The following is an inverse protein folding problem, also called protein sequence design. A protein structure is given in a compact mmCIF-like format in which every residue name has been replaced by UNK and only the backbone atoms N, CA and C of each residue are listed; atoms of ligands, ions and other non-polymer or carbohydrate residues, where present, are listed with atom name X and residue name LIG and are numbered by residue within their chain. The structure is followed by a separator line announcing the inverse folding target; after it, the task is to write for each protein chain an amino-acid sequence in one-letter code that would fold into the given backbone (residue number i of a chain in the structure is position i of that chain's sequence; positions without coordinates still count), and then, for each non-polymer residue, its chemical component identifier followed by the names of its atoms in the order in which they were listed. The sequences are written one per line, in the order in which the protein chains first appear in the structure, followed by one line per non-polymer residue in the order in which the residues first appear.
data_IF_520390389437
#
_entry.id   IF_520390389437
#
_cell.length_a   1.000
_cell.length_b   1.000
_cell.length_c   1.000
_cell.angle_alpha   90.00
_cell.angle_beta   90.00
_cell.angle_gamma   90.00
#
_symmetry.space_group_name_H-M   'P 1'
#
loop_
_entity.id
_entity.type
_entity.pdbx_description
1 polymer ?
#
# COMPACT_ATOMS: atom_id res chain seq x y z
N UNK A 1 0.82 -4.73 16.98
CA UNK A 1 1.06 -3.49 16.85
C UNK A 1 0.50 -3.15 18.59
N UNK A 2 -0.79 -3.54 19.08
CA UNK A 2 -1.17 -3.04 20.44
C UNK A 2 -0.02 -3.48 21.36
N UNK A 3 0.71 -4.62 21.08
CA UNK A 3 1.95 -4.06 22.31
C UNK A 3 2.78 -3.11 21.71
N UNK A 4 3.48 -2.89 20.84
CA UNK A 4 4.36 -1.98 20.19
C UNK A 4 3.81 -0.19 20.70
N UNK A 5 2.70 -0.35 20.59
CA UNK A 5 2.00 0.81 21.27
C UNK A 5 1.75 1.11 22.58
N UNK A 6 1.14 0.03 23.02
CA UNK A 6 1.37 -0.33 24.33
C UNK A 6 2.35 -0.33 25.64
N UNK A 7 3.22 -0.99 25.34
CA UNK A 7 4.14 -1.03 26.16
C UNK A 7 5.43 -0.59 25.66
N UNK A 8 5.72 0.09 24.48
CA UNK A 8 7.13 0.83 24.05
C UNK A 8 6.79 2.54 23.83
N UNK A 9 5.56 2.44 23.49
CA UNK A 9 5.57 3.95 23.01
C UNK A 9 5.39 4.69 24.59
N UNK A 10 4.86 4.25 25.76
CA UNK A 10 4.76 5.16 27.33
C UNK A 10 6.30 4.91 27.81
N UNK A 11 7.02 3.94 27.27
CA UNK A 11 8.26 3.94 27.83
C UNK A 11 9.47 4.38 26.93
N UNK A 12 8.86 4.56 25.88
CA UNK A 12 10.36 4.83 25.18
C UNK A 12 10.21 5.92 24.46
N UNK A 13 9.83 7.04 24.89
CA UNK A 13 9.75 8.58 24.39
C UNK A 13 10.26 9.04 23.10
N UNK A 14 11.30 8.79 22.91
CA UNK A 14 11.90 8.32 21.89
C UNK A 14 11.29 7.68 20.21
N UNK A 15 10.67 6.82 20.32
CA UNK A 15 9.91 6.61 19.25
C UNK A 15 8.97 7.67 17.99
N UNK A 16 9.25 7.88 17.15
CA UNK A 16 8.67 8.96 16.58
C UNK A 16 7.61 7.82 15.73
N UNK A 17 6.22 8.50 16.05
CA UNK A 17 5.42 6.79 15.61
C UNK A 17 4.86 8.44 14.39
N UNK A 18 4.79 7.50 12.74
CA UNK A 18 4.47 8.58 12.19
C UNK A 18 2.96 7.48 11.60
N UNK A 19 2.09 8.17 11.84
CA UNK A 19 0.65 7.55 10.97
C UNK A 19 0.10 8.56 10.09
N UNK A 20 -0.49 8.03 9.57
CA UNK A 20 -1.05 9.24 8.47
C UNK A 20 -2.01 9.57 9.16
N UNK A 21 -2.26 11.31 9.18
CA UNK A 21 -3.24 12.01 9.83
C UNK A 21 -4.65 11.47 10.45
N UNK A 22 -5.53 10.86 9.09
CA UNK A 22 -6.15 10.62 9.30
C UNK A 22 -6.66 9.13 9.80
N UNK A 23 -6.02 8.70 10.70
CA UNK A 23 -5.96 7.48 11.23
C UNK A 23 -5.94 7.72 12.72
N UNK A 24 -6.96 8.06 13.63
CA UNK A 24 -6.52 7.87 15.01
C UNK A 24 -6.26 6.37 15.54
N UNK A 25 -5.70 5.94 16.14
CA UNK A 25 -5.14 5.09 16.84
C UNK A 25 -6.59 4.06 17.21
N UNK A 26 -7.54 4.69 17.37
CA UNK A 26 -9.60 4.00 17.83
C UNK A 26 -9.65 3.54 16.21
N UNK A 27 -9.57 4.11 15.29
CA UNK A 27 -9.92 3.65 13.31
C UNK A 27 -9.05 2.69 13.19
N UNK A 28 -7.92 2.52 13.42
CA UNK A 28 -6.70 1.62 13.05
C UNK A 28 -6.85 0.41 13.71
N UNK A 29 -7.31 0.39 15.31
CA UNK A 29 -8.29 -0.50 15.85
C UNK A 29 -9.24 -1.49 15.67
N UNK A 30 -10.10 0.02 14.80
CA UNK A 30 -11.49 -0.14 14.39
C UNK A 30 -11.19 -1.50 13.08
N UNK A 31 -10.54 -0.85 12.71
CA UNK A 31 -10.35 -1.54 10.98
C UNK A 31 -10.04 -2.50 11.14
N UNK A 32 -8.77 -3.07 12.42
CA UNK A 32 -8.03 -4.69 12.97
C UNK A 32 -9.14 -5.39 13.51
N UNK A 33 -9.61 -4.92 14.18
CA UNK A 33 -11.15 -5.49 14.68
C UNK A 33 -11.91 -6.64 14.03
N UNK A 34 -11.76 -6.53 12.41
CA UNK A 34 -12.64 -7.08 11.92
C UNK A 34 -11.43 -8.40 10.89
N UNK A 35 -10.20 -8.30 11.30
CA UNK A 35 -9.24 -9.18 11.04
C UNK A 35 -9.32 -10.38 11.56
N UNK A 36 -9.62 -11.50 10.70
CA UNK A 36 -9.23 -13.03 11.39
C UNK A 36 -7.94 -13.14 12.66
N UNK A 37 -8.32 -13.60 13.50
CA UNK A 37 -7.32 -14.05 14.82
C UNK A 37 -5.73 -14.56 14.66
N UNK A 38 -5.86 -14.99 13.37
CA UNK A 38 -4.63 -15.69 12.48
C UNK A 38 -3.54 -14.34 11.91
N UNK A 39 -4.43 -12.70 11.29
CA UNK A 39 -3.35 -11.30 11.21
C UNK A 39 -3.29 -10.99 12.62
N UNK A 40 -4.01 -11.37 13.79
CA UNK A 40 -3.12 -10.92 14.66
C UNK A 40 -2.32 -11.43 15.85
N UNK A 41 -1.97 -12.71 15.69
CA UNK A 41 -0.90 -13.80 15.79
C UNK A 41 0.03 -13.47 14.83
N UNK A 42 0.04 -13.10 13.33
CA UNK A 42 1.06 -12.73 12.53
C UNK A 42 1.72 -11.47 13.11
N UNK A 43 0.90 -10.45 13.32
CA UNK A 43 1.88 -8.86 14.08
C UNK A 43 2.15 -8.99 14.83
N UNK A 44 1.67 -10.01 15.98
CA UNK A 44 2.59 -10.19 17.17
C UNK A 44 3.27 -10.80 17.29
N UNK A 45 3.99 -11.67 15.92
CA UNK A 45 5.12 -12.54 15.58
C UNK A 45 6.14 -11.46 15.17
N UNK A 46 5.71 -10.55 14.51
CA UNK A 46 6.49 -9.58 13.65
C UNK A 46 7.17 -8.42 14.99
N UNK A 47 6.05 -8.22 15.82
CA UNK A 47 6.03 -7.03 17.11
C UNK A 47 6.91 -8.18 17.68
N UNK A 48 7.26 -9.57 18.18
CA UNK A 48 8.53 -10.13 18.98
C UNK A 48 9.60 -10.33 18.76
N UNK A 49 9.62 -10.17 16.99
CA UNK A 49 11.05 -10.08 16.59
C UNK A 49 11.22 -8.89 16.56
N UNK A 50 10.50 -7.86 16.23
CA UNK A 50 10.95 -6.13 16.61
C UNK A 50 11.87 -6.01 18.23
N UNK A 51 11.22 -6.52 18.71
CA UNK A 51 11.38 -6.37 20.44
C UNK A 51 12.45 -7.38 20.53
N UNK A 52 12.64 -8.25 20.36
CA UNK A 52 13.92 -8.87 20.07
C UNK A 52 15.30 -8.12 19.78
N UNK A 53 15.09 -7.61 18.91
CA UNK A 53 16.13 -6.74 17.83
C UNK A 53 16.93 -5.78 18.97
N UNK A 54 15.63 -4.96 19.31
CA UNK A 54 15.97 -3.63 19.83
C UNK A 54 16.43 -3.85 21.01
N UNK A 55 16.00 -4.58 21.83
CA UNK A 55 16.86 -4.99 23.61
C UNK A 55 17.87 -5.79 22.93
N UNK A 56 17.98 -6.68 22.02
CA UNK A 56 19.55 -6.98 21.53
C UNK A 56 20.40 -5.87 21.34
N UNK A 57 19.80 -4.42 20.30
CA UNK A 57 20.74 -3.04 20.62
C UNK A 57 20.58 -2.71 21.81
N UNK A 58 19.81 -2.52 23.02
CA UNK A 58 19.74 -2.10 24.32
C UNK A 58 20.86 -2.31 25.45
N UNK A 59 20.63 -4.13 25.60
CA UNK A 59 21.41 -4.78 25.94
C UNK A 59 23.19 -4.61 25.87
N UNK A 60 23.52 -4.29 24.43
CA UNK A 60 24.90 -3.78 24.10
C UNK A 60 25.13 -2.57 24.50
N UNK A 61 24.20 -1.57 24.73
CA UNK A 61 24.36 -0.22 24.85
C UNK A 61 24.56 0.65 23.30
N UNK A 62 23.87 -0.10 22.60
CA UNK A 62 23.98 0.50 20.85
C UNK A 62 22.43 1.25 20.63
N UNK A 63 21.88 1.06 21.19
CA UNK A 63 20.35 1.26 20.67
C UNK A 63 20.50 3.03 20.36
N UNK A 64 20.84 3.66 20.73
CA UNK A 64 21.33 5.41 20.77
C UNK A 64 22.39 5.44 19.91
N UNK A 65 23.08 4.38 19.18
CA UNK A 65 23.81 4.83 17.95
C UNK A 65 23.22 4.58 16.80
N UNK A 66 22.60 3.92 16.73
CA UNK A 66 21.89 3.52 15.44
C UNK A 66 20.28 4.35 15.07
N UNK A 67 20.41 4.27 13.41
CA UNK A 67 18.62 4.62 13.43
C UNK A 67 17.88 3.39 12.72
N UNK A 68 16.82 3.46 13.43
CA UNK A 68 15.90 2.22 13.51
C UNK A 68 15.13 3.17 12.61
N UNK A 69 14.64 1.92 11.22
CA UNK A 69 13.33 2.50 10.96
C UNK A 69 12.89 1.32 10.42
N UNK A 70 11.08 1.87 9.88
CA UNK A 70 10.59 0.50 10.32
C UNK A 70 9.81 1.03 9.04
N UNK A 71 9.30 0.32 8.39
CA UNK A 71 8.28 0.89 7.26
C UNK A 71 7.92 -0.61 6.73
N UNK A 72 6.69 -0.02 5.88
CA UNK A 72 5.96 -1.60 5.16
C UNK A 72 5.80 -0.84 4.04
N UNK A 73 5.86 -1.83 3.18
CA UNK A 73 5.51 -1.25 1.78
C UNK A 73 4.01 -0.84 1.09
N UNK A 74 2.69 -1.51 1.33
CA UNK A 74 1.67 -1.07 1.46
C UNK A 74 0.93 -1.25 2.73
N UNK A 75 -0.62 -0.61 2.77
CA UNK A 75 -1.82 -1.64 3.30
C UNK A 75 -2.41 -3.29 2.67
N UNK A 76 -3.20 -2.88 3.62
CA UNK A 76 -4.23 -4.26 2.92
C UNK A 76 -5.54 -3.95 3.27
N UNK A 77 -6.85 -4.32 2.50
CA UNK A 77 -7.87 -4.28 2.55
C UNK A 77 -8.96 -5.45 2.57
N UNK A 78 -10.21 -5.84 3.12
CA UNK A 78 -10.58 -6.95 2.85
C UNK A 78 -11.23 -7.11 1.58
N UNK A 79 -11.14 -8.60 1.12
CA UNK A 79 -11.78 -8.75 0.07
C UNK A 79 -12.81 -10.03 0.14
N UNK A 80 -13.89 -10.10 -0.54
CA UNK A 80 -15.03 -11.30 -0.18
C UNK A 80 -15.82 -11.69 -1.45
N UNK A 81 -15.89 -12.74 -1.56
CA UNK A 81 -16.65 -13.39 -3.10
C UNK A 81 -18.26 -12.41 -3.29
N UNK A 82 -18.62 -11.82 -2.32
CA UNK A 82 -19.53 -11.09 -2.75
C UNK A 82 -19.44 -9.61 -3.41
N UNK A 83 -18.16 -9.06 -3.54
CA UNK A 83 -17.56 -7.97 -3.94
C UNK A 83 -16.87 -8.20 -5.15
N UNK A 84 -17.48 -8.91 -6.11
CA UNK A 84 -16.63 -9.65 -7.21
C UNK A 84 -17.43 -8.84 -8.56
N UNK A 85 -16.97 -8.07 -9.53
CA UNK A 85 -16.83 -7.75 -10.66
C UNK A 85 -16.58 -8.66 -12.03
N UNK A 86 -17.44 -9.10 -12.86
CA UNK A 86 -17.60 -9.98 -13.77
C UNK A 86 -17.02 -9.16 -15.53
N UNK A 87 -15.81 -9.03 -15.15
CA UNK A 87 -15.11 -8.25 -16.37
C UNK A 87 -15.58 -8.85 -17.87
N UNK A 88 -15.76 -9.89 -17.52
CA UNK A 88 -16.10 -11.33 -18.95
C UNK A 88 -17.79 -10.86 -19.34
N UNK A 89 -18.49 -9.80 -18.41
CA UNK A 89 -19.80 -9.46 -18.82
C UNK A 89 -19.62 -8.49 -19.79
N UNK A 90 -18.38 -7.46 -19.67
CA UNK A 90 -18.03 -6.39 -20.94
C UNK A 90 -16.79 -6.51 -22.06
N UNK A 91 -15.96 -7.65 -21.47
CA UNK A 91 -15.00 -7.73 -22.45
C UNK A 91 -15.00 -9.39 -23.02
N UNK A 92 -14.58 -9.03 -24.14
CA UNK A 92 -14.47 -10.70 -24.64
C UNK A 92 -13.21 -10.82 -25.12
N UNK A 93 -12.65 -11.72 -23.90
CA UNK A 93 -11.40 -12.17 -23.39
C UNK A 93 -11.08 -13.36 -24.64
N UNK A 94 -11.36 -13.63 -25.83
CA UNK A 94 -10.90 -13.75 -26.67
C UNK A 94 -10.09 -12.68 -27.60
N UNK A 95 -10.67 -11.81 -27.21
CA UNK A 95 -9.90 -10.90 -27.98
C UNK A 95 -8.95 -9.64 -27.23
N UNK A 96 -9.32 -9.96 -26.12
CA UNK A 96 -8.35 -9.02 -25.43
C UNK A 96 -8.03 -9.50 -24.27
N UNK A 97 -6.55 -9.64 -23.94
CA UNK A 97 -5.59 -9.74 -22.95
C UNK A 97 -5.99 -8.98 -21.81
N UNK A 98 -6.04 -9.99 -20.92
CA UNK A 98 -6.48 -9.20 -19.22
C UNK A 98 -4.51 -9.35 -18.24
N UNK A 99 -4.45 -8.57 -17.93
CA UNK A 99 -3.35 -9.01 -16.61
C UNK A 99 -4.15 -7.96 -15.41
N UNK A 100 -4.47 -9.61 -14.92
CA UNK A 100 -5.69 -9.22 -13.55
C UNK A 100 -4.93 -9.16 -12.50
N UNK A 101 -5.54 -7.98 -11.64
CA UNK A 101 -4.93 -7.08 -10.48
C UNK A 101 -5.91 -6.35 -9.59
N UNK A 102 -5.95 -5.34 -9.04
CA UNK A 102 -6.75 -4.66 -8.38
C UNK A 102 -6.42 -3.23 -9.33
N UNK A 103 -5.47 -3.23 -10.02
CA UNK A 103 -5.25 -2.31 -11.37
C UNK A 103 -5.38 -3.68 -12.81
N UNK A 104 -6.76 -3.57 -13.16
CA UNK A 104 -6.36 -4.22 -14.38
C UNK A 104 -6.13 -3.65 -15.54
N UNK A 105 -5.30 -4.28 -16.31
CA UNK A 105 -4.46 -4.26 -17.82
C UNK A 105 -5.29 -4.84 -19.08
N UNK A 106 -6.03 -3.79 -19.43
CA UNK A 106 -6.69 -4.53 -21.02
C UNK A 106 -5.55 -4.57 -22.37
N UNK A 107 -5.29 -5.23 -22.61
CA UNK A 107 -4.38 -5.37 -23.80
C UNK A 107 -5.05 -5.84 -25.28
N UNK A 108 -6.76 -4.99 -25.52
CA UNK A 108 -6.80 -5.31 -27.02
C UNK A 108 -6.66 -5.54 -28.44
N UNK A 109 -7.08 -6.28 -28.52
CA UNK A 109 -6.59 -6.62 -30.36
C UNK A 109 -6.74 -5.59 -30.84
N UNK A 110 -5.91 -5.00 -32.32
CA UNK A 110 -5.97 -4.13 -33.10
C UNK A 110 -7.67 -4.01 -34.00
N UNK A 111 -8.52 -4.75 -34.02
CA UNK A 111 -9.98 -4.79 -34.52
C UNK A 111 -11.06 -4.52 -33.29
N UNK A 112 -10.52 -3.81 -31.89
CA UNK A 112 -11.37 -3.87 -31.06
C UNK A 112 -11.31 -2.16 -30.75
N UNK A 113 -12.31 -1.72 -30.72
CA UNK A 113 -12.68 -0.50 -30.44
C UNK A 113 -12.29 0.25 -28.92
N UNK A 114 -11.09 0.84 -28.91
CA UNK A 114 -10.58 1.40 -27.31
C UNK A 114 -11.79 2.07 -26.92
N UNK A 115 -12.06 3.04 -27.28
CA UNK A 115 -13.49 4.01 -26.86
C UNK A 115 -14.93 2.69 -26.17
N UNK A 116 -15.36 1.56 -27.15
CA UNK A 116 -16.23 1.23 -26.95
C UNK A 116 -15.94 0.51 -25.78
N UNK A 117 -14.90 -0.23 -25.14
CA UNK A 117 -14.53 -1.24 -24.64
C UNK A 117 -14.39 -0.59 -23.47
N UNK A 118 -13.74 1.12 -23.17
CA UNK A 118 -13.18 1.46 -21.80
C UNK A 118 -15.19 2.32 -21.56
N UNK A 119 -16.03 2.10 -22.48
CA UNK A 119 -17.82 2.54 -22.15
C UNK A 119 -17.78 1.26 -21.87
N UNK A 120 -17.71 0.41 -22.08
CA UNK A 120 -18.38 -1.15 -21.69
C UNK A 120 -17.87 -1.49 -20.43
N UNK A 121 -16.77 -1.16 -20.32
CA UNK A 121 -16.06 -1.49 -18.52
C UNK A 121 -16.42 -0.78 -17.45
N UNK A 122 -16.37 0.74 -18.16
CA UNK A 122 -16.99 1.77 -17.54
C UNK A 122 -18.48 1.79 -16.69
N UNK A 123 -18.99 1.17 -17.49
CA UNK A 123 -20.50 0.73 -17.17
C UNK A 123 -20.59 -0.21 -16.32
N UNK A 124 -19.49 -1.21 -16.02
CA UNK A 124 -19.61 -1.95 -14.84
C UNK A 124 -19.04 -1.31 -13.39
N UNK A 125 -20.24 -1.48 -12.22
CA UNK A 125 -20.10 -0.91 -10.95
C UNK A 125 -18.74 -1.14 -10.56
N UNK A 126 -18.18 -0.55 -9.74
CA UNK A 126 -16.81 -0.62 -8.90
C UNK A 126 -15.92 -0.53 -9.41
N UNK A 127 -15.55 -0.13 -11.13
CA UNK A 127 -14.54 -0.35 -11.97
C UNK A 127 -14.49 1.10 -12.90
N UNK A 128 -13.37 1.88 -12.81
CA UNK A 128 -12.86 3.32 -14.03
C UNK A 128 -12.20 2.64 -15.06
N UNK A 129 -12.22 2.29 -16.04
CA UNK A 129 -11.60 1.86 -17.21
C UNK A 129 -11.48 3.45 -17.92
N UNK A 130 -9.91 3.45 -18.50
CA UNK A 130 -9.59 4.48 -18.82
C UNK A 130 -8.54 4.48 -20.02
N UNK A 131 -8.32 5.23 -20.56
CA UNK A 131 -7.00 5.45 -21.37
C UNK A 131 -5.65 5.33 -20.74
N UNK A 132 -4.10 4.39 -21.22
CA UNK A 132 -2.92 4.90 -20.21
C UNK A 132 -2.68 6.28 -20.34
N UNK A 133 -2.80 7.33 -21.22
CA UNK A 133 -2.71 8.57 -21.12
C UNK A 133 -4.09 9.31 -20.09
N UNK A 134 -4.62 9.27 -20.06
CA UNK A 134 -5.64 9.29 -18.91
C UNK A 134 -5.46 9.19 -17.31
N UNK A 135 -4.69 8.19 -17.37
CA UNK A 135 -4.29 7.78 -15.87
C UNK A 135 -3.79 8.94 -15.02
N UNK A 136 -4.57 9.44 -13.78
CA UNK A 136 -4.08 10.76 -13.03
C UNK A 136 -2.34 10.50 -12.69
N UNK A 137 -1.95 11.70 -13.02
CA UNK A 137 -0.60 11.56 -13.18
C UNK A 137 0.12 11.62 -11.90
N UNK A 138 -0.57 11.61 -10.37
CA UNK A 138 -0.32 10.97 -8.77
C UNK A 138 -0.30 9.98 -9.29
N UNK A 139 -0.38 8.62 -10.18
CA UNK A 139 -0.02 7.10 -9.75
C UNK A 139 1.36 7.17 -10.62
N UNK A 140 1.89 8.23 -11.16
CA UNK A 140 3.09 7.45 -12.43
C UNK A 140 2.70 6.17 -13.26
N UNK A 141 1.65 6.09 -13.34
CA UNK A 141 1.30 4.93 -14.46
C UNK A 141 1.25 5.01 -15.66
N UNK A 142 1.97 5.92 -16.43
CA UNK A 142 1.40 5.77 -17.71
C UNK A 142 2.51 6.13 -18.84
N UNK A 143 3.39 6.26 -18.53
CA UNK A 143 4.89 6.73 -19.37
C UNK A 143 5.99 5.48 -19.50
N UNK A 144 5.34 4.23 -19.96
CA UNK A 144 6.15 3.14 -20.22
C UNK A 144 5.36 2.26 -21.37
N UNK A 145 6.00 1.71 -22.17
CA UNK A 145 5.26 0.79 -22.92
C UNK A 145 4.74 -0.58 -22.88
N UNK A 146 5.44 -0.99 -22.01
CA UNK A 146 4.77 -2.12 -20.84
C UNK A 146 3.20 -2.25 -19.81
N UNK A 147 2.99 -0.57 -19.87
CA UNK A 147 1.98 -0.12 -19.30
C UNK A 147 0.72 -0.63 -20.43
N UNK A 148 -0.34 -0.99 -20.12
CA UNK A 148 -1.37 -1.59 -20.83
C UNK A 148 -2.25 -0.02 -21.40
N UNK A 149 -3.05 -0.39 -22.60
CA UNK A 149 -3.53 0.62 -23.34
C UNK A 149 -4.67 1.42 -22.54
N UNK A 150 -5.49 0.43 -21.84
CA UNK A 150 -6.71 0.39 -20.99
C UNK A 150 -6.49 0.38 -19.68
N UNK A 151 -5.96 1.08 -18.66
CA UNK A 151 -5.70 0.74 -17.42
C UNK A 151 -7.13 0.72 -16.83
N UNK A 152 -7.89 -0.09 -15.76
CA UNK A 152 -8.94 -0.25 -15.46
C UNK A 152 -8.52 -0.47 -13.62
N UNK A 153 -9.15 0.72 -12.63
CA UNK A 153 -8.84 0.75 -11.41
C UNK A 153 -10.56 -0.04 -10.78
N UNK A 154 -9.99 -1.13 -10.09
CA UNK A 154 -10.95 -1.77 -9.21
C UNK A 154 -10.92 -0.82 -8.12
N UNK A 155 -12.54 -0.21 -7.42
CA UNK A 155 -12.65 -0.16 -6.36
C UNK A 155 -12.10 -0.74 -4.76
N UNK A 156 -11.56 -0.36 -4.00
CA UNK A 156 -11.11 -1.23 -2.82
C UNK A 156 -12.20 -2.13 -2.21
N UNK A 157 -11.39 -3.26 -1.87
CA UNK A 157 -12.38 -4.35 -1.09
C UNK A 157 -12.88 -5.36 -2.32
N UNK A 158 -13.24 -4.51 -3.29
CA UNK A 158 -13.80 -5.81 -5.02
C UNK A 158 -12.76 -6.38 -5.80
N UNK A 159 -12.90 -7.12 -6.42
CA UNK A 159 -12.21 -7.95 -7.33
C UNK A 159 -12.73 -7.77 -8.19
N UNK A 160 -12.25 -7.44 -9.52
CA UNK A 160 -12.33 -7.29 -10.96
C UNK A 160 -11.83 -9.69 -11.17
N UNK A 161 -12.80 -9.73 -12.23
CA UNK A 161 -12.77 -11.84 -12.06
C UNK A 161 -13.83 -11.82 -13.45
N UNK A 162 -13.44 -13.28 -13.77
CA UNK A 162 -14.12 -14.45 -14.63
C UNK A 162 -15.09 -15.42 -14.51
N UNK A 163 -16.03 -15.39 -14.90
CA UNK A 163 -17.28 -16.37 -14.30
C UNK A 163 -16.36 -18.10 -14.42
N UNK A 164 -15.35 -17.99 -15.38
CA UNK A 164 -14.36 -19.32 -15.03
C UNK A 164 -13.21 -19.68 -14.08
N UNK A 165 -12.95 -18.05 -13.81
CA UNK A 165 -12.28 -18.24 -12.35
C UNK A 165 -12.92 -18.53 -11.32
N UNK A 166 -14.05 -18.16 -11.16
CA UNK A 166 -15.23 -18.25 -9.36
C UNK A 166 -15.72 -19.44 -10.30
N UNK A 167 -15.73 -20.42 -10.90
CA UNK A 167 -15.86 -21.88 -11.14
C UNK A 167 -15.27 -22.77 -10.54
N UNK A 168 -13.84 -21.60 -11.15
CA UNK A 168 -12.98 -23.07 -10.73
C UNK A 168 -12.17 -22.73 -9.25
N UNK A 169 -12.95 -21.46 -8.99
CA UNK A 169 -12.02 -21.35 -7.13
C UNK A 169 -13.22 -20.73 -6.45
N UNK A 170 -14.21 -21.63 -5.72
CA UNK A 170 -15.60 -21.55 -5.12
C UNK A 170 -15.33 -20.70 -4.07
N UNK A 171 -13.79 -20.52 -3.20
CA UNK A 171 -13.63 -20.08 -2.30
C UNK A 171 -12.76 -18.70 -2.03
N UNK A 172 -12.41 -18.06 -3.61
CA UNK A 172 -12.39 -16.89 -3.72
C UNK A 172 -12.94 -16.06 -4.68
N UNK A 173 -12.91 -15.04 -4.45
CA UNK A 173 -11.54 -14.23 -3.78
C UNK A 173 -12.01 -14.27 -2.09
N UNK A 174 -11.06 -14.29 -1.47
CA UNK A 174 -11.27 -13.86 0.18
C UNK A 174 -9.93 -13.65 1.10
N UNK A 175 -10.10 -13.28 2.61
CA UNK A 175 -9.12 -12.65 2.97
C UNK A 175 -8.63 -11.33 2.46
N UNK A 176 -7.36 -10.60 2.40
CA UNK A 176 -7.00 -8.85 2.13
C UNK A 176 -6.32 -9.39 1.31
N UNK A 177 -6.52 -8.25 0.19
CA UNK A 177 -5.80 -7.71 -1.22
C UNK A 177 -5.67 -6.27 -1.27
N UNK A 178 -4.17 -5.76 -1.87
CA UNK A 178 -3.62 -4.72 -1.98
C UNK A 178 -2.93 -4.64 -3.50
N UNK A 179 -2.81 -3.28 -3.68
CA UNK A 179 -2.66 -2.65 -4.85
C UNK A 179 -3.47 -1.64 -5.68
N UNK A 180 -4.84 -1.31 -5.06
CA UNK A 180 -5.90 -0.55 -5.06
C UNK A 180 -4.98 1.43 -5.31
N UNK A 181 -5.79 2.03 -5.75
CA UNK A 181 -5.53 3.47 -5.72
C UNK A 181 -4.91 3.92 -4.48
N UNK A 182 -3.89 4.06 -4.50
CA UNK A 182 -2.56 4.67 -3.11
C UNK A 182 -3.39 6.16 -2.60
N UNK A 183 -4.32 6.43 -2.81
CA UNK A 183 -5.31 7.54 -2.66
C UNK A 183 -6.06 7.28 -1.60
N UNK A 184 -6.63 5.77 -0.95
CA UNK A 184 -7.52 5.08 -0.04
C UNK A 184 -6.40 4.78 0.99
N UNK A 185 -6.82 5.09 2.31
CA UNK A 185 -5.84 5.26 3.86
C UNK A 185 -5.85 3.83 3.81
N UNK A 186 -6.43 2.28 3.30
CA UNK A 186 -6.09 1.06 3.90
C UNK A 186 -5.10 0.91 2.55
N UNK A 187 -4.42 1.57 1.72
CA UNK A 187 -3.16 0.93 1.28
C UNK A 187 -2.33 1.74 1.76
N UNK A 188 -2.41 2.59 3.05
CA UNK A 188 -1.07 3.22 3.64
C UNK A 188 -0.63 1.97 4.40
N UNK A 189 0.88 2.79 4.40
CA UNK A 189 1.80 2.08 4.95
C UNK A 189 2.49 2.71 6.44
N UNK A 190 3.08 1.46 6.80
CA UNK A 190 3.63 2.28 7.80
C UNK A 190 5.17 2.89 8.13
N UNK A 191 5.28 3.83 8.74
CA UNK A 191 6.77 4.71 8.90
C UNK A 191 7.03 4.76 10.11
N UNK A 192 7.80 4.42 10.61
CA UNK A 192 8.52 4.43 12.14
C UNK A 192 10.07 4.53 12.16
N UNK A 193 10.67 5.43 12.93
CA UNK A 193 11.56 5.99 13.19
C UNK A 193 12.01 6.12 14.36
N UNK A 194 13.18 5.84 14.74
CA UNK A 194 14.10 6.17 15.86
C UNK A 194 15.54 6.87 15.54
N UNK A 195 16.03 7.08 16.41
CA UNK A 195 17.72 7.40 16.07
C UNK A 195 18.60 8.56 16.39
N UNK A 196 19.56 8.74 16.14
CA UNK A 196 20.21 10.39 16.69
C UNK A 196 20.21 11.15 15.36
N UNK A 197 19.67 10.59 14.17
CA UNK A 197 19.64 11.63 13.22
C UNK A 197 18.11 11.98 12.98
N UNK A 198 17.06 11.48 13.63
CA UNK A 198 15.17 11.68 13.99
C UNK A 198 14.68 12.36 14.87
N UNK A 199 13.96 13.15 14.26
CA UNK A 199 12.87 13.65 15.70
C UNK A 199 12.39 12.75 16.49
N UNK A 200 12.36 13.24 17.82
CA UNK A 200 11.60 12.27 18.97
C UNK A 200 10.57 12.91 19.09
N UNK A 201 9.58 12.45 19.33
CA UNK A 201 7.91 12.16 19.68
C UNK A 201 7.53 13.15 18.71
N UNK A 202 7.58 13.09 17.32
CA UNK A 202 6.77 14.33 16.45
C UNK A 202 5.91 12.85 15.68
N UNK A 203 4.87 13.27 15.39
CA UNK A 203 3.98 12.58 14.64
C UNK A 203 4.05 13.70 13.02
N UNK A 204 4.17 13.14 11.69
CA UNK A 204 4.18 14.36 10.92
C UNK A 204 2.95 13.09 9.75
N UNK A 205 2.31 14.28 9.17
CA UNK A 205 1.15 13.66 7.96
C UNK A 205 2.32 12.96 6.90
N UNK A 206 1.30 12.23 6.08
CA UNK A 206 1.38 11.11 5.16
C UNK A 206 3.16 11.29 4.04
N UNK A 207 3.89 10.29 4.24
CA UNK A 207 4.88 10.09 2.82
C UNK A 207 4.83 9.47 2.23
N UNK A 208 5.44 9.42 0.63
CA UNK A 208 5.26 9.29 -0.53
C UNK A 208 5.98 8.09 -0.32
N UNK A 209 6.22 6.68 -0.54
CA UNK A 209 7.02 5.52 -0.42
C UNK A 209 8.42 6.23 -1.32
N UNK A 210 8.15 6.92 -2.18
CA UNK A 210 9.03 7.31 -2.84
C UNK A 210 10.18 8.36 -1.83
N UNK A 211 9.86 9.15 -1.06
CA UNK A 211 10.05 9.85 -0.36
C UNK A 211 11.31 9.12 0.89
N UNK A 212 11.11 8.00 1.10
CA UNK A 212 11.83 7.26 1.83
C UNK A 212 13.45 6.90 1.66
N UNK A 213 13.25 6.92 0.43
CA UNK A 213 15.14 6.75 0.29
C UNK A 213 15.65 8.49 0.30
N UNK A 214 15.42 9.26 -0.05
CA UNK A 214 15.51 10.65 0.30
C UNK A 214 16.21 10.95 2.03
N UNK A 215 14.68 10.31 2.65
CA UNK A 215 14.95 10.44 4.05
C UNK A 215 16.39 9.78 4.63
N UNK A 216 16.06 8.45 4.14
CA UNK A 216 17.60 7.79 4.70
C UNK A 216 18.48 8.13 4.09
N UNK A 217 19.14 8.52 2.89
CA UNK A 217 20.11 8.96 2.17
C UNK A 217 20.70 10.45 3.24
N UNK A 218 19.55 11.22 3.67
CA UNK A 218 19.96 12.25 3.92
C UNK A 218 20.40 11.89 5.73
N UNK A 219 19.69 10.99 6.55
CA UNK A 219 20.14 10.70 7.09
C UNK A 219 21.60 9.64 7.28
N UNK A 220 21.80 9.54 6.56
CA UNK A 220 23.35 8.86 6.11
C UNK A 220 24.36 10.07 5.53
N UNK A 221 24.03 11.06 5.86
CA UNK A 221 24.80 12.01 5.33
C UNK A 221 25.43 11.74 3.37
N UNK A 222 24.52 11.04 2.92
CA UNK A 222 24.53 11.06 1.17
C UNK A 222 23.76 12.09 0.49
N UNK A 223 24.48 12.34 -0.89
CA UNK A 223 23.87 12.60 -1.69
C UNK A 223 23.00 12.13 -2.43
N UNK A 224 21.84 12.00 -2.33
CA UNK A 224 20.53 10.79 -3.18
C UNK A 224 20.91 11.31 -4.75
N UNK A 225 20.76 10.30 -5.15
CA UNK A 225 20.80 10.21 -7.01
C UNK A 225 19.35 10.63 -7.11
N UNK A 226 19.08 10.98 -8.42
CA UNK A 226 17.85 11.82 -8.98
C UNK A 226 16.40 10.45 -8.93
N UNK A 227 15.50 11.12 -8.03
CA UNK A 227 14.91 10.37 -7.73
C UNK A 227 13.68 11.48 -7.62
N UNK A 228 12.12 10.49 -7.80
CA UNK A 228 11.15 11.21 -7.84
C UNK A 228 10.75 11.64 -6.32
N UNK A 229 11.28 11.60 -5.17
CA UNK A 229 10.79 11.91 -3.85
C UNK A 229 10.75 13.59 -3.91
N UNK A 230 10.35 13.94 -2.22
CA UNK A 230 10.06 15.22 -1.93
C UNK A 230 11.25 15.66 -1.25
N UNK A 231 12.50 16.29 -1.77
CA UNK A 231 13.75 16.72 -0.61
C UNK A 231 13.09 17.19 0.76
N UNK A 232 11.85 17.89 0.45
CA UNK A 232 11.61 18.38 1.93
C UNK A 232 10.80 17.35 2.82
N UNK A 233 10.66 16.33 2.34
CA UNK A 233 10.11 14.99 3.13
C UNK A 233 11.11 14.66 4.47
N UNK A 234 12.18 14.89 4.26
CA UNK A 234 13.36 14.64 5.34
C UNK A 234 13.35 15.52 6.17
N UNK A 235 13.20 17.08 5.78
CA UNK A 235 12.81 18.19 6.63
C UNK A 235 11.68 18.00 8.15
N UNK A 236 11.05 17.27 7.73
CA UNK A 236 9.64 16.59 8.42
C UNK A 236 9.95 15.58 9.64
N UNK A 237 11.14 15.03 9.36
CA UNK A 237 11.21 13.73 10.63
C UNK A 237 12.94 13.91 10.58
N UNK A 238 13.77 14.74 10.03
CA UNK A 238 15.25 14.74 10.66
C UNK A 238 15.47 15.84 11.45
N UNK A 239 16.52 15.54 12.21
CA UNK A 239 16.70 16.95 13.11
C UNK A 239 17.86 18.19 12.51
#
# INVERSE_FOLDING_TARGET
MDALLRDYLPTAPDLGLYVAPDLPAAKLRAALADYAPEVDAAIEKVDAALARFVDGLRTRGRLDDVDLVVVSDHGMTPVSRDRTVRLDAAVDLATVDVDWGEVVGLWPADTVDVDALITRVSALSHLTAMRKADVPERLHYSNHDRIPPVVVLVEPGWTATSASYLERNPERPSGGSHGFDNAFPDMHGLFLARGPHFRSGVEVGPLRTVDVYGILTRAMGLDPAPNAGDPAAADRVLR
#
